data_IF_391335967423
#
_entry.id   IF_391335967423
#
_cell.length_a   1.000
_cell.length_b   1.000
_cell.length_c   1.000
_cell.angle_alpha   90.00
_cell.angle_beta   90.00
_cell.angle_gamma   90.00
#
_symmetry.space_group_name_H-M   'P 1'
#
loop_
_entity.id
_entity.type
_entity.pdbx_description
1 polymer ?
#
# COMPACT_ATOMS: atom_id res chain seq x y z
N UNK A 1 15.01 -6.05 7.86
CA UNK A 1 14.41 -4.53 7.53
C UNK A 1 13.30 -4.17 8.73
N UNK A 2 12.73 -3.99 8.34
CA UNK A 2 11.72 -3.39 9.34
C UNK A 2 12.34 -3.69 11.03
N UNK A 3 12.32 -4.65 11.27
CA UNK A 3 13.03 -4.75 12.96
C UNK A 3 14.36 -3.81 12.87
N UNK A 4 15.29 -3.72 12.13
CA UNK A 4 16.07 -2.42 12.20
C UNK A 4 15.69 -1.17 12.23
N UNK A 5 14.44 -0.71 11.45
CA UNK A 5 13.70 0.48 11.36
C UNK A 5 13.06 0.40 12.54
N UNK A 6 13.34 -0.48 13.81
CA UNK A 6 12.32 -0.14 15.00
C UNK A 6 10.65 -0.44 14.96
N UNK A 7 10.31 -0.91 13.53
CA UNK A 7 9.10 -1.50 13.14
C UNK A 7 8.82 -2.85 13.53
N UNK A 8 7.33 -2.85 14.56
CA UNK A 8 6.99 -3.80 15.35
C UNK A 8 5.94 -4.89 14.92
N UNK A 9 6.10 -5.24 14.46
CA UNK A 9 4.95 -6.57 13.77
C UNK A 9 4.24 -7.54 14.37
N UNK A 10 4.33 -7.71 15.97
CA UNK A 10 3.81 -8.26 16.88
C UNK A 10 2.64 -9.01 17.06
N UNK A 11 1.39 -7.86 16.61
CA UNK A 11 0.30 -7.48 16.64
C UNK A 11 -0.42 -8.05 15.03
N UNK A 12 1.04 -7.70 14.36
CA UNK A 12 0.15 -7.55 12.53
C UNK A 12 -0.47 -9.15 12.42
N UNK A 13 -2.00 -9.43 12.38
CA UNK A 13 -2.19 -10.94 11.67
C UNK A 13 -2.94 -10.36 9.84
N UNK A 14 -2.85 -11.40 8.82
CA UNK A 14 -3.04 -11.18 7.43
C UNK A 14 -4.59 -11.20 7.65
N UNK A 15 -5.45 -10.35 7.51
CA UNK A 15 -6.79 -10.64 7.06
C UNK A 15 -7.41 -10.16 5.83
N UNK A 16 -8.68 -10.97 5.60
CA UNK A 16 -9.44 -10.75 4.50
C UNK A 16 -9.95 -9.20 4.27
N UNK A 17 -9.61 -8.38 3.70
CA UNK A 17 -10.22 -7.48 3.28
C UNK A 17 -11.80 -7.45 2.97
N UNK A 18 -12.65 -7.15 3.42
CA UNK A 18 -14.26 -6.80 3.59
C UNK A 18 -14.81 -5.60 3.29
N UNK A 19 -15.87 -5.61 2.93
CA UNK A 19 -16.81 -4.54 2.75
C UNK A 19 -16.62 -3.26 3.91
N UNK A 20 -16.82 -3.91 4.95
CA UNK A 20 -17.01 -3.30 6.37
C UNK A 20 -15.66 -2.12 6.35
N UNK A 21 -14.63 -3.23 6.40
CA UNK A 21 -13.62 -2.57 6.64
C UNK A 21 -13.40 -1.56 5.39
N UNK A 22 -13.60 -1.49 4.00
CA UNK A 22 -13.51 -0.53 3.37
C UNK A 22 -14.62 0.61 3.44
N UNK A 23 -15.33 0.53 3.89
CA UNK A 23 -16.68 1.36 4.28
C UNK A 23 -16.17 2.08 5.50
N UNK A 24 -15.75 1.63 6.41
CA UNK A 24 -15.11 2.57 7.68
C UNK A 24 -13.53 2.97 7.27
N UNK A 25 -13.39 2.78 5.97
CA UNK A 25 -11.91 3.53 6.15
C UNK A 25 -11.71 4.94 5.47
N UNK A 26 -11.57 5.98 5.88
CA UNK A 26 -11.39 7.42 4.91
C UNK A 26 -10.48 7.79 3.91
N UNK A 27 -9.30 6.77 4.16
CA UNK A 27 -7.85 6.64 3.27
C UNK A 27 -7.69 5.18 2.83
N UNK A 28 -7.61 4.63 1.70
CA UNK A 28 -7.53 3.51 1.02
C UNK A 28 -6.09 3.23 0.52
N UNK A 29 -5.00 3.00 0.59
CA UNK A 29 -3.88 3.13 -0.32
C UNK A 29 -3.40 1.33 -0.55
N UNK A 30 -3.34 0.88 -1.51
CA UNK A 30 -3.37 -0.43 -2.70
C UNK A 30 -1.95 -0.15 -3.18
N UNK A 31 -1.37 -1.52 -3.42
CA UNK A 31 0.29 -1.34 -4.35
C UNK A 31 0.31 -1.54 -5.63
N UNK A 32 -1.12 -1.81 -5.74
CA UNK A 32 -1.43 -2.20 -7.32
C UNK A 32 -2.66 -2.00 -7.89
N UNK A 33 -2.53 -1.93 -9.36
CA UNK A 33 -3.67 -0.95 -9.79
C UNK A 33 -4.64 -2.43 -9.98
N UNK A 34 -4.01 -3.68 -9.42
CA UNK A 34 -5.20 -4.89 -9.52
C UNK A 34 -6.00 -4.75 -8.13
N UNK A 35 -5.37 -4.84 -7.07
CA UNK A 35 -5.90 -4.41 -5.64
C UNK A 35 -6.57 -3.08 -5.95
N UNK A 36 -6.34 -2.17 -6.09
CA UNK A 36 -7.79 -0.92 -6.67
C UNK A 36 -8.75 -1.69 -7.50
N UNK A 37 -8.47 -1.78 -8.74
CA UNK A 37 -9.77 -2.76 -8.99
C UNK A 37 -10.75 -4.04 -8.32
N UNK A 38 -9.85 -4.26 -7.66
CA UNK A 38 -10.80 -5.35 -6.86
C UNK A 38 -11.81 -4.66 -5.25
N UNK A 39 -11.11 -3.79 -5.03
CA UNK A 39 -11.40 -2.96 -4.21
C UNK A 39 -12.73 -2.44 -4.81
N UNK A 40 -12.66 -1.78 -5.63
CA UNK A 40 -14.02 -1.01 -6.48
C UNK A 40 -14.74 -1.57 -6.78
N UNK A 41 -14.86 -3.32 -7.57
CA UNK A 41 -15.60 -4.12 -7.69
C UNK A 41 -16.11 -4.47 -6.44
N UNK A 42 -15.61 -5.03 -5.09
CA UNK A 42 -16.06 -5.26 -3.97
C UNK A 42 -17.16 -3.75 -3.39
N UNK A 43 -16.29 -3.03 -3.47
CA UNK A 43 -17.10 -1.91 -3.30
C UNK A 43 -17.09 -0.41 -3.82
N UNK A 44 -18.14 -0.20 -4.72
CA UNK A 44 -17.83 0.85 -5.53
C UNK A 44 -18.03 2.37 -5.03
N UNK A 45 -18.35 2.44 -4.29
CA UNK A 45 -19.08 3.29 -3.32
C UNK A 45 -17.75 3.97 -2.68
N UNK A 46 -16.34 3.41 -2.55
CA UNK A 46 -15.16 3.65 -2.60
C UNK A 46 -14.37 4.36 -2.87
N UNK A 47 -15.04 4.21 -4.71
CA UNK A 47 -13.77 4.93 -5.64
C UNK A 47 -12.97 6.15 -5.58
N UNK A 48 -13.70 6.84 -4.86
CA UNK A 48 -12.96 8.10 -4.77
C UNK A 48 -12.15 8.50 -3.51
N UNK A 49 -11.75 7.17 -2.28
CA UNK A 49 -11.25 7.11 -1.72
C UNK A 49 -9.73 6.08 -1.58
N UNK A 50 -10.37 5.59 -2.90
CA UNK A 50 -8.82 4.39 -3.30
C UNK A 50 -7.77 5.14 -4.02
N UNK A 51 -6.59 4.56 -3.49
CA UNK A 51 -5.12 5.38 -4.58
C UNK A 51 -4.12 4.16 -4.00
N UNK A 52 -3.60 4.43 -5.52
CA UNK A 52 -2.02 3.38 -5.24
C UNK A 52 -1.14 4.27 -4.37
N UNK A 53 -1.01 3.48 -3.49
CA UNK A 53 0.58 4.28 -2.65
C UNK A 53 1.87 4.86 -3.08
N UNK A 54 2.19 4.81 -4.39
CA UNK A 54 3.33 5.53 -4.98
C UNK A 54 2.63 7.30 -5.54
N UNK A 55 1.37 7.09 -6.24
CA UNK A 55 0.40 8.30 -7.01
C UNK A 55 0.12 8.55 -5.57
N UNK A 56 -0.47 8.50 -4.70
CA UNK A 56 -0.57 9.28 -3.65
C UNK A 56 0.29 10.15 -3.05
N UNK A 57 1.49 9.49 -2.75
CA UNK A 57 3.22 9.85 -2.04
C UNK A 57 3.57 11.25 -3.26
N UNK A 58 2.77 11.04 -4.40
CA UNK A 58 3.41 12.00 -5.84
C UNK A 58 4.87 11.45 -5.90
N UNK A 59 4.88 10.41 -5.96
CA UNK A 59 6.36 9.62 -6.09
C UNK A 59 6.68 9.26 -7.69
N UNK A 60 5.78 8.88 -8.31
CA UNK A 60 6.08 8.69 -9.76
C UNK A 60 4.80 8.38 -10.71
N UNK A 61 4.48 9.23 -11.90
CA UNK A 61 3.47 8.86 -12.96
C UNK A 61 3.28 7.24 -13.93
N UNK A 62 4.61 7.18 -13.89
CA UNK A 62 5.21 6.24 -15.23
C UNK A 62 4.87 4.62 -14.95
N UNK A 63 5.25 4.88 -13.22
CA UNK A 63 5.37 3.36 -12.67
C UNK A 63 4.68 3.36 -11.34
N UNK A 64 3.08 3.39 -11.60
CA UNK A 64 3.05 3.83 -9.87
C UNK A 64 2.64 2.13 -9.21
N UNK A 65 2.76 1.08 -9.57
CA UNK A 65 2.61 0.00 -8.88
C UNK A 65 4.06 -0.36 -8.41
N UNK A 66 3.94 -1.05 -7.15
CA UNK A 66 4.62 -2.06 -6.24
C UNK A 66 4.22 -3.32 -6.36
N UNK A 67 4.97 -4.03 -7.15
CA UNK A 67 5.14 -5.54 -7.39
C UNK A 67 5.63 -6.28 -5.79
N UNK A 68 4.48 -7.11 -5.90
CA UNK A 68 5.19 -8.39 -4.98
C UNK A 68 6.29 -8.87 -5.09
N UNK A 69 7.27 -8.34 -3.91
CA UNK A 69 8.34 -9.52 -3.64
C UNK A 69 8.42 -10.53 -3.64
N UNK A 70 7.56 -11.51 -3.41
CA UNK A 70 7.23 -13.12 -3.36
C UNK A 70 7.77 -13.75 -4.14
N UNK A 71 8.89 -14.67 -3.84
CA UNK A 71 9.84 -15.59 -4.84
C UNK A 71 10.67 -14.92 -5.81
N UNK A 72 11.01 -13.88 -5.37
CA UNK A 72 12.15 -12.66 -5.56
C UNK A 72 13.30 -13.11 -4.86
N UNK A 73 14.34 -12.73 -4.89
CA UNK A 73 16.07 -12.52 -4.03
C UNK A 73 15.77 -11.37 -3.17
N UNK A 74 16.87 -11.29 -2.15
CA UNK A 74 16.27 -10.04 -0.59
C UNK A 74 16.27 -8.52 -1.51
N UNK A 75 17.54 -8.08 -2.32
CA UNK A 75 17.06 -7.20 -3.37
C UNK A 75 16.45 -6.58 -3.60
N UNK A 76 15.45 -7.63 -3.89
CA UNK A 76 13.90 -7.16 -4.55
C UNK A 76 12.86 -6.48 -2.83
N UNK A 77 12.88 -7.93 -1.98
CA UNK A 77 12.62 -7.07 -0.85
C UNK A 77 13.10 -5.98 -0.35
N UNK A 78 14.22 -5.46 -0.50
CA UNK A 78 14.93 -4.80 -0.33
C UNK A 78 14.40 -3.23 -0.77
N UNK A 79 14.53 -3.02 -1.85
CA UNK A 79 13.84 -2.21 -3.17
C UNK A 79 12.50 -1.97 -2.49
N UNK A 80 11.19 -2.91 -2.18
CA UNK A 80 10.40 -2.58 -1.94
C UNK A 80 9.75 -1.82 -0.63
N UNK A 81 10.71 -2.31 0.35
CA UNK A 81 10.59 -1.79 1.63
C UNK A 81 11.43 -0.54 1.40
N UNK A 82 12.14 -0.02 1.02
CA UNK A 82 12.49 1.61 0.77
C UNK A 82 11.47 2.26 -0.19
N UNK A 83 11.26 1.35 -0.98
CA UNK A 83 9.85 1.94 -2.13
C UNK A 83 8.71 2.74 -1.24
N UNK A 84 8.75 1.80 -0.32
CA UNK A 84 7.18 1.49 0.58
C UNK A 84 7.38 2.29 1.32
N UNK A 85 8.80 2.70 2.38
CA UNK A 85 9.21 4.01 3.11
C UNK A 85 9.36 5.49 2.77
N UNK A 86 10.05 5.63 1.35
CA UNK A 86 9.69 6.77 1.04
C UNK A 86 8.30 7.31 0.55
N UNK A 87 7.29 6.26 0.33
CA UNK A 87 6.07 6.58 -0.03
C UNK A 87 5.63 7.09 1.07
N UNK A 88 5.71 6.33 2.14
CA UNK A 88 4.84 6.85 3.55
C UNK A 88 5.77 8.16 4.06
N UNK A 89 6.63 8.35 4.09
CA UNK A 89 7.44 9.43 4.73
C UNK A 89 7.34 10.52 3.90
N UNK A 90 6.59 10.77 2.55
CA UNK A 90 6.07 11.81 1.98
C UNK A 90 4.84 12.22 2.08
N UNK A 91 3.83 11.13 2.65
CA UNK A 91 2.23 11.07 2.45
C UNK A 91 2.34 11.79 4.12
N UNK A 92 3.18 11.02 5.34
CA UNK A 92 2.90 11.89 6.33
C UNK A 92 3.07 13.36 6.19
N UNK A 93 3.82 13.83 5.09
CA UNK A 93 3.95 15.69 4.61
C UNK A 93 3.18 16.22 4.17
N UNK A 94 2.01 15.31 3.75
CA UNK A 94 0.68 15.98 2.60
C UNK A 94 -0.87 15.87 4.00
N UNK A 95 -0.64 15.02 4.89
CA UNK A 95 -1.32 14.76 5.75
C UNK A 95 -1.27 16.03 6.79
#
# INVERSE_FOLDING_TARGET
>A
MLSREGVNLSAYRSQRVNRIMLKSSDLILVMDAMQQARVVELAPNVEKRVYLLKEFARLSLDNVNIPDPIGQGMDYYEKTFFTIKEAIEKIVTLL
#
